data_IF_138095757787
#
_entry.id   IF_138095757787
#
_cell.length_a   1.000
_cell.length_b   1.000
_cell.length_c   1.000
_cell.angle_alpha   90.00
_cell.angle_beta   90.00
_cell.angle_gamma   90.00
#
_symmetry.space_group_name_H-M   'P 1'
#
loop_
_entity.id
_entity.type
_entity.pdbx_description
1 polymer ?
#
# COMPACT_ATOMS: atom_id res chain seq x y z
N UNK A 1 43.30 -15.89 -17.18
CA UNK A 1 44.50 -15.72 -16.45
C UNK A 1 43.91 -15.06 -15.00
N UNK A 2 43.87 -15.42 -13.69
CA UNK A 2 43.97 -14.60 -12.49
C UNK A 2 43.97 -15.84 -11.71
N UNK A 3 44.55 -15.83 -10.97
CA UNK A 3 45.29 -17.52 -10.22
C UNK A 3 44.02 -17.63 -8.63
N UNK A 4 43.86 -18.78 -8.87
CA UNK A 4 43.18 -19.29 -7.03
C UNK A 4 44.20 -19.13 -6.65
N UNK A 5 44.22 -18.92 -5.45
CA UNK A 5 45.03 -18.63 -3.86
C UNK A 5 44.58 -19.72 -2.77
N UNK A 6 44.67 -20.93 -2.99
CA UNK A 6 44.19 -21.83 -1.85
C UNK A 6 45.09 -21.88 -0.86
N UNK A 7 44.77 -21.03 0.29
CA UNK A 7 45.82 -21.68 1.25
C UNK A 7 45.50 -22.82 1.56
N UNK A 8 46.43 -23.97 1.84
CA UNK A 8 46.40 -25.29 2.42
C UNK A 8 47.92 -24.83 3.09
N UNK A 9 47.47 -25.04 4.34
CA UNK A 9 48.73 -25.04 5.25
C UNK A 9 49.31 -26.62 5.12
N UNK A 10 50.10 -26.65 5.03
CA UNK A 10 51.08 -28.36 4.97
C UNK A 10 51.59 -28.08 6.05
N UNK A 11 51.96 -29.12 7.12
CA UNK A 11 52.68 -29.50 7.90
C UNK A 11 53.14 -31.15 7.45
N UNK A 12 54.43 -31.04 7.00
CA UNK A 12 55.35 -32.22 6.69
C UNK A 12 55.68 -32.99 7.96
N UNK A 13 55.82 -34.18 8.12
CA UNK A 13 55.71 -35.69 9.00
C UNK A 13 55.85 -36.65 7.92
N UNK A 14 57.29 -37.31 8.02
CA UNK A 14 57.91 -38.41 6.82
C UNK A 14 58.15 -39.60 7.56
N UNK A 15 58.16 -40.58 6.83
CA UNK A 15 59.14 -41.85 7.38
C UNK A 15 57.39 -42.44 7.46
N UNK A 16 57.86 -43.75 6.44
CA UNK A 16 57.34 -45.09 6.72
C UNK A 16 56.86 -46.35 5.73
N UNK A 17 57.57 -46.39 4.80
CA UNK A 17 57.32 -47.98 4.36
C UNK A 17 56.27 -49.31 4.22
N UNK A 18 56.03 -49.46 2.65
CA UNK A 18 55.92 -50.85 2.85
C UNK A 18 54.45 -51.54 2.04
N UNK A 19 54.05 -51.88 1.28
CA UNK A 19 53.84 -53.75 0.93
C UNK A 19 52.03 -54.10 0.78
N UNK A 20 52.22 -54.08 -0.79
CA UNK A 20 51.15 -54.98 -1.38
C UNK A 20 49.82 -55.10 -1.08
N UNK A 21 48.77 -55.42 -1.86
CA UNK A 21 47.45 -56.71 -1.78
C UNK A 21 46.55 -56.31 -2.19
N UNK A 22 46.40 -56.13 -3.57
CA UNK A 22 44.74 -56.31 -4.24
C UNK A 22 43.87 -57.62 -3.62
N UNK A 23 42.87 -56.95 -3.53
CA UNK A 23 41.75 -58.55 -3.40
C UNK A 23 40.65 -58.01 -3.70
N UNK A 24 40.04 -57.60 -4.87
CA UNK A 24 38.36 -57.65 -4.98
C UNK A 24 37.33 -58.85 -4.26
N UNK A 25 36.61 -58.22 -3.91
CA UNK A 25 35.32 -58.67 -3.45
C UNK A 25 34.32 -58.30 -3.15
N UNK A 26 33.36 -58.16 -4.41
CA UNK A 26 31.64 -57.82 -4.26
C UNK A 26 31.15 -58.53 -2.56
N UNK A 27 30.96 -57.60 -1.61
CA UNK A 27 29.58 -58.20 -0.63
C UNK A 27 29.10 -56.64 -0.15
N UNK A 28 28.01 -57.03 0.15
CA UNK A 28 26.94 -56.11 1.06
C UNK A 28 27.33 -55.88 2.50
N UNK A 29 27.73 -54.47 2.62
CA UNK A 29 28.35 -54.15 3.74
C UNK A 29 27.16 -53.51 5.01
N UNK A 30 26.53 -54.55 5.78
CA UNK A 30 26.06 -54.63 7.26
C UNK A 30 26.83 -54.36 8.09
N UNK A 31 27.20 -53.61 8.95
CA UNK A 31 27.99 -53.74 10.32
C UNK A 31 29.70 -54.07 10.41
N UNK A 32 29.97 -53.29 9.38
CA UNK A 32 31.70 -53.41 10.02
C UNK A 32 31.74 -51.92 10.91
N UNK A 33 31.92 -52.00 12.28
CA UNK A 33 31.77 -50.63 12.99
C UNK A 33 32.69 -49.82 12.53
N UNK A 34 31.83 -48.75 12.34
CA UNK A 34 32.42 -47.44 11.93
C UNK A 34 34.15 -46.79 12.03
N UNK A 35 34.47 -46.68 11.03
CA UNK A 35 35.82 -46.17 11.17
C UNK A 35 35.87 -45.22 12.52
N UNK A 36 37.30 -45.93 12.88
CA UNK A 36 37.29 -44.74 14.55
C UNK A 36 37.46 -43.97 14.40
N UNK A 37 38.83 -43.90 13.28
CA UNK A 37 38.68 -42.21 13.01
C UNK A 37 37.67 -41.12 12.53
N UNK A 38 36.70 -41.90 11.90
CA UNK A 38 35.66 -41.28 11.29
C UNK A 38 34.88 -40.46 13.02
N UNK A 39 34.58 -41.43 13.57
CA UNK A 39 33.60 -41.71 14.95
C UNK A 39 34.99 -40.43 15.40
N UNK A 40 35.94 -40.61 15.67
CA UNK A 40 36.70 -39.24 16.38
C UNK A 40 36.76 -37.84 15.96
N UNK A 41 36.84 -37.55 14.35
CA UNK A 41 36.62 -36.44 14.24
C UNK A 41 35.25 -35.63 14.44
N UNK A 42 34.23 -36.94 14.34
CA UNK A 42 32.57 -36.08 14.74
C UNK A 42 32.83 -36.12 16.35
N UNK A 43 33.22 -36.59 16.90
CA UNK A 43 33.37 -36.34 18.33
C UNK A 43 33.61 -35.51 18.81
N UNK A 44 35.51 -34.75 17.84
CA UNK A 44 36.04 -33.55 17.87
C UNK A 44 35.08 -32.04 17.36
N UNK A 45 34.72 -32.72 16.09
CA UNK A 45 33.76 -31.25 15.68
C UNK A 45 32.76 -30.86 16.32
N UNK A 46 32.14 -32.58 17.53
CA UNK A 46 30.91 -31.81 18.08
C UNK A 46 31.20 -30.97 19.75
N UNK A 47 32.42 -31.21 20.35
CA UNK A 47 32.89 -30.62 21.08
C UNK A 47 33.33 -29.74 21.24
N UNK A 48 34.44 -29.24 19.64
CA UNK A 48 34.74 -27.47 19.55
C UNK A 48 33.41 -26.68 18.88
N UNK A 49 32.16 -27.26 18.22
CA UNK A 49 31.03 -26.50 18.51
C UNK A 49 30.27 -26.77 19.48
N UNK A 50 29.72 -26.87 20.61
CA UNK A 50 29.73 -27.62 22.05
C UNK A 50 30.00 -25.70 22.63
N UNK A 51 31.71 -25.88 22.64
CA UNK A 51 32.76 -24.72 23.66
C UNK A 51 32.51 -23.40 22.33
N UNK A 52 31.92 -23.75 21.65
CA UNK A 52 31.69 -22.25 20.53
C UNK A 52 32.87 -22.07 19.76
N UNK A 53 34.03 -22.72 19.91
CA UNK A 53 34.89 -22.61 19.01
C UNK A 53 34.99 -23.06 17.25
N UNK A 54 33.94 -22.12 16.53
CA UNK A 54 34.12 -22.82 15.04
C UNK A 54 34.56 -22.86 14.22
N UNK A 55 35.98 -22.25 14.33
CA UNK A 55 37.27 -22.41 13.53
C UNK A 55 37.83 -23.55 13.90
N UNK A 56 37.95 -24.07 14.90
CA UNK A 56 38.30 -25.70 15.69
C UNK A 56 37.01 -26.95 14.72
N UNK A 57 35.66 -26.14 15.07
CA UNK A 57 34.90 -27.53 14.62
C UNK A 57 34.85 -27.45 13.51
N UNK A 58 34.71 -26.52 12.25
CA UNK A 58 34.61 -26.63 11.05
C UNK A 58 35.90 -27.05 10.51
N UNK A 59 37.03 -27.45 10.77
CA UNK A 59 38.12 -28.29 10.31
C UNK A 59 38.08 -29.57 10.72
N UNK A 60 37.67 -30.49 11.10
CA UNK A 60 37.00 -31.72 11.43
C UNK A 60 35.66 -31.28 10.57
N UNK A 61 34.28 -30.68 10.54
CA UNK A 61 33.65 -31.00 9.70
C UNK A 61 33.68 -30.37 8.46
N UNK A 62 34.83 -29.95 8.13
CA UNK A 62 35.30 -30.44 6.12
C UNK A 62 35.70 -31.77 5.93
N UNK A 63 36.48 -31.98 6.52
CA UNK A 63 37.47 -33.79 6.76
C UNK A 63 35.64 -34.59 6.06
N UNK A 64 34.91 -34.40 7.47
CA UNK A 64 33.63 -35.48 7.06
C UNK A 64 32.79 -34.93 5.95
N UNK A 65 32.81 -33.75 5.44
CA UNK A 65 32.11 -33.50 4.67
C UNK A 65 32.26 -33.89 3.45
N UNK A 66 33.56 -34.17 3.16
CA UNK A 66 34.21 -34.50 2.11
C UNK A 66 34.35 -35.71 1.97
N UNK A 67 34.76 -36.88 2.88
CA UNK A 67 34.65 -38.41 3.26
C UNK A 67 33.46 -39.15 3.15
N UNK A 68 32.66 -38.19 4.39
CA UNK A 68 30.99 -39.32 4.34
C UNK A 68 29.94 -38.31 4.80
N UNK A 69 30.01 -37.53 3.58
CA UNK A 69 28.71 -36.55 4.26
C UNK A 69 27.32 -37.38 4.52
N UNK A 70 27.08 -37.91 4.09
CA UNK A 70 25.64 -38.22 4.63
C UNK A 70 25.43 -39.48 5.96
N UNK A 71 26.73 -39.21 6.15
CA UNK A 71 26.97 -40.02 7.39
C UNK A 71 26.60 -39.74 9.05
N UNK A 72 26.37 -38.18 8.62
CA UNK A 72 25.48 -37.61 10.25
C UNK A 72 25.20 -36.48 10.02
N UNK A 73 23.87 -36.96 10.13
CA UNK A 73 22.91 -36.05 9.79
C UNK A 73 22.32 -34.81 9.89
N UNK A 74 23.25 -34.24 11.42
CA UNK A 74 23.06 -32.88 11.66
C UNK A 74 24.59 -32.02 11.26
N UNK A 75 25.48 -32.36 10.28
CA UNK A 75 26.73 -32.08 9.92
C UNK A 75 26.66 -30.48 9.16
N UNK A 76 26.14 -31.11 8.26
CA UNK A 76 25.71 -29.43 7.57
C UNK A 76 24.60 -28.34 8.17
N UNK A 77 23.72 -28.95 8.99
CA UNK A 77 22.88 -28.02 9.61
C UNK A 77 24.13 -27.39 10.94
N UNK A 78 25.01 -28.33 11.27
CA UNK A 78 25.39 -27.37 12.20
C UNK A 78 27.17 -26.50 12.08
N UNK A 79 27.24 -27.05 10.56
CA UNK A 79 28.74 -25.99 9.82
C UNK A 79 27.61 -24.82 9.25
N UNK A 80 26.75 -25.33 8.56
CA UNK A 80 25.43 -23.61 8.55
C UNK A 80 25.81 -22.98 9.80
N UNK A 81 25.56 -23.41 10.49
CA UNK A 81 25.29 -22.54 11.91
C UNK A 81 26.45 -21.61 12.54
N UNK A 82 27.42 -22.24 12.28
CA UNK A 82 28.77 -21.97 12.95
C UNK A 82 28.98 -20.45 11.74
N UNK A 83 29.29 -20.90 10.10
CA UNK A 83 29.54 -20.23 9.22
C UNK A 83 28.36 -18.83 9.17
N UNK A 84 27.45 -18.65 9.57
CA UNK A 84 26.76 -18.16 9.60
C UNK A 84 26.53 -16.68 11.00
N UNK A 85 26.64 -17.94 11.91
CA UNK A 85 27.18 -17.08 13.15
C UNK A 85 28.54 -15.81 13.09
N UNK A 86 29.46 -16.51 12.17
CA UNK A 86 30.42 -15.47 11.92
C UNK A 86 30.45 -14.76 10.72
N UNK A 87 29.03 -14.67 9.94
CA UNK A 87 29.11 -13.69 9.06
C UNK A 87 27.97 -12.87 9.76
N UNK A 88 27.10 -13.07 10.58
CA UNK A 88 26.56 -12.19 12.02
C UNK A 88 27.19 -11.49 13.09
N UNK A 89 28.16 -12.08 13.24
CA UNK A 89 28.99 -11.42 14.51
C UNK A 89 29.97 -10.57 14.09
N UNK A 90 30.59 -10.32 12.08
CA UNK A 90 31.47 -9.97 12.23
C UNK A 90 31.63 -9.52 10.20
N UNK A 91 30.67 -8.45 10.80
CA UNK A 91 30.16 -7.80 9.53
C UNK A 91 31.08 -7.06 8.66
N UNK A 92 32.66 -6.87 9.13
CA UNK A 92 33.91 -5.97 8.32
C UNK A 92 34.96 -6.92 8.21
N UNK A 93 34.98 -8.65 8.38
CA UNK A 93 36.10 -9.36 8.68
C UNK A 93 36.52 -9.22 6.82
N UNK A 94 37.94 -9.35 6.96
CA UNK A 94 38.59 -9.63 5.21
C UNK A 94 38.30 -10.91 5.00
N UNK A 95 37.90 -12.64 5.66
CA UNK A 95 37.26 -13.43 5.83
C UNK A 95 36.07 -14.01 5.32
N UNK A 96 35.21 -12.43 5.31
CA UNK A 96 33.72 -12.42 5.10
C UNK A 96 33.24 -13.38 3.64
N UNK A 97 34.23 -12.89 2.60
CA UNK A 97 33.77 -13.56 1.48
C UNK A 97 33.95 -14.81 1.32
N UNK A 98 35.16 -15.12 2.20
CA UNK A 98 35.42 -16.90 2.47
C UNK A 98 34.36 -17.62 3.45
N UNK A 99 33.65 -17.02 4.05
CA UNK A 99 32.90 -17.98 4.99
C UNK A 99 31.50 -17.67 4.10
N UNK A 100 31.33 -16.73 3.29
CA UNK A 100 29.96 -16.55 2.26
C UNK A 100 29.69 -18.28 1.64
N UNK A 101 31.11 -18.14 0.49
CA UNK A 101 31.40 -18.74 -0.57
C UNK A 101 31.57 -20.57 0.52
N UNK A 102 32.09 -20.25 1.31
CA UNK A 102 31.55 -21.41 2.23
C UNK A 102 30.43 -22.28 2.48
N UNK A 103 29.74 -21.06 3.21
CA UNK A 103 28.04 -21.70 3.72
C UNK A 103 27.59 -21.82 2.52
N UNK A 104 27.56 -21.43 1.34
CA UNK A 104 26.79 -22.00 -0.18
C UNK A 104 27.49 -23.35 -0.41
N UNK A 105 28.69 -23.59 -0.09
CA UNK A 105 29.01 -25.57 -0.56
C UNK A 105 28.19 -25.86 0.31
N UNK A 106 28.67 -25.59 1.77
CA UNK A 106 27.78 -26.53 2.96
C UNK A 106 26.37 -26.55 2.26
N UNK A 107 25.78 -26.00 1.98
CA UNK A 107 24.08 -25.69 1.35
C UNK A 107 24.25 -26.41 0.46
N UNK A 108 24.89 -26.63 -0.65
CA UNK A 108 24.66 -27.19 -1.82
C UNK A 108 24.94 -28.77 -1.85
N UNK A 109 26.44 -29.14 -0.85
CA UNK A 109 26.78 -30.19 -0.40
C UNK A 109 25.20 -31.01 0.22
N UNK A 110 24.38 -30.46 1.12
CA UNK A 110 23.55 -30.88 1.90
C UNK A 110 22.47 -31.05 0.75
N UNK A 111 21.93 -29.94 -0.26
CA UNK A 111 20.67 -30.39 -1.00
C UNK A 111 21.37 -31.69 -1.85
N UNK A 112 22.49 -31.82 -2.01
CA UNK A 112 22.89 -33.17 -2.94
C UNK A 112 22.97 -34.37 -2.39
N UNK A 113 23.15 -34.35 -1.03
CA UNK A 113 23.49 -35.43 -0.04
C UNK A 113 22.07 -35.93 0.88
N UNK A 114 21.15 -35.15 0.65
CA UNK A 114 19.59 -35.30 1.26
C UNK A 114 18.84 -34.71 0.29
N UNK A 115 18.53 -35.57 -1.24
CA UNK A 115 17.26 -35.63 -1.58
C UNK A 115 16.12 -35.11 -0.94
N UNK A 116 15.85 -35.86 -0.17
CA UNK A 116 14.42 -35.92 0.44
C UNK A 116 13.80 -34.72 1.56
N UNK A 117 15.08 -33.86 1.52
CA UNK A 117 15.34 -33.21 2.42
C UNK A 117 15.88 -31.86 1.64
N UNK A 118 16.02 -31.74 0.21
CA UNK A 118 16.40 -30.35 -0.48
C UNK A 118 15.70 -29.43 0.37
N UNK A 119 14.41 -29.58 0.06
CA UNK A 119 13.56 -28.07 -0.08
C UNK A 119 13.77 -27.47 0.76
N UNK A 120 14.16 -28.15 2.09
CA UNK A 120 14.57 -26.83 3.45
C UNK A 120 15.77 -26.51 3.10
N UNK A 121 16.63 -27.05 2.46
CA UNK A 121 18.12 -26.25 2.24
C UNK A 121 17.84 -25.62 1.20
N UNK A 122 16.91 -25.69 -0.17
CA UNK A 122 16.71 -24.29 -1.12
C UNK A 122 16.00 -23.69 -0.08
N UNK A 123 15.08 -23.31 0.88
CA UNK A 123 14.49 -22.31 1.25
C UNK A 123 15.90 -21.49 2.02
N UNK A 124 16.74 -22.08 2.99
CA UNK A 124 17.79 -21.52 3.30
C UNK A 124 18.85 -21.06 2.48
N UNK A 125 19.22 -21.70 1.52
CA UNK A 125 19.94 -21.05 0.39
C UNK A 125 19.47 -19.52 0.11
N UNK A 126 18.07 -19.53 -0.11
CA UNK A 126 17.12 -18.46 -0.85
C UNK A 126 18.00 -17.09 0.49
N UNK A 127 17.33 -17.87 1.70
CA UNK A 127 17.81 -16.71 2.69
C UNK A 127 18.84 -16.49 3.10
N UNK A 128 20.02 -17.44 2.65
CA UNK A 128 21.70 -16.90 3.16
C UNK A 128 22.16 -15.74 1.79
N UNK A 129 21.35 -16.37 0.64
CA UNK A 129 21.82 -15.20 -0.65
C UNK A 129 20.91 -14.02 -0.12
N UNK A 130 20.06 -13.91 0.18
CA UNK A 130 19.42 -11.69 0.31
C UNK A 130 20.19 -11.69 1.59
N UNK A 131 20.80 -12.44 2.75
CA UNK A 131 20.95 -12.50 4.13
C UNK A 131 22.65 -11.22 3.98
N UNK A 132 23.35 -12.44 3.04
CA UNK A 132 24.48 -12.53 3.14
C UNK A 132 25.08 -11.65 1.67
N UNK A 133 24.65 -11.78 0.86
CA UNK A 133 25.06 -11.39 -0.60
C UNK A 133 24.75 -10.22 -1.42
N UNK A 134 24.98 -9.49 -1.76
CA UNK A 134 24.65 -8.09 -2.33
C UNK A 134 24.14 -8.69 -4.08
N UNK A 135 23.24 -8.21 -4.44
CA UNK A 135 22.74 -8.03 -6.15
C UNK A 135 22.66 -10.03 -6.49
N UNK A 136 22.55 -10.79 -5.34
CA UNK A 136 22.01 -12.16 -5.52
C UNK A 136 20.46 -12.49 -5.63
N UNK A 137 19.61 -11.57 -5.55
CA UNK A 137 18.31 -11.93 -5.19
C UNK A 137 17.51 -13.05 -6.73
N UNK A 138 17.75 -12.67 -7.59
CA UNK A 138 17.31 -13.66 -8.72
C UNK A 138 17.79 -15.16 -8.63
N UNK A 139 19.00 -15.08 -7.67
CA UNK A 139 19.92 -16.55 -7.15
C UNK A 139 19.04 -17.25 -6.17
N UNK A 140 18.37 -16.43 -5.33
CA UNK A 140 17.93 -16.26 -4.00
C UNK A 140 15.64 -16.46 -4.32
N UNK A 141 15.74 -15.95 -5.35
CA UNK A 141 14.65 -16.48 -5.99
C UNK A 141 14.51 -17.46 -6.77
N UNK A 142 15.49 -18.01 -7.50
CA UNK A 142 15.46 -19.37 -7.81
C UNK A 142 15.57 -20.35 -6.74
N UNK A 143 16.19 -20.20 -5.71
CA UNK A 143 16.22 -20.83 -4.75
C UNK A 143 15.03 -21.42 -3.65
N UNK A 144 14.27 -20.44 -3.44
CA UNK A 144 13.14 -20.11 -3.09
C UNK A 144 11.88 -21.01 -3.70
N UNK A 145 11.85 -20.73 -5.12
CA UNK A 145 11.33 -21.61 -5.88
C UNK A 145 11.46 -23.06 -6.15
N UNK A 146 12.89 -23.41 -5.86
CA UNK A 146 13.22 -25.23 -5.67
C UNK A 146 12.61 -25.40 -4.49
N UNK A 147 12.67 -24.57 -3.18
CA UNK A 147 12.07 -24.80 -1.90
C UNK A 147 10.96 -25.18 -1.71
N UNK A 148 9.98 -24.10 -2.29
CA UNK A 148 8.49 -24.11 -2.19
C UNK A 148 7.82 -25.35 -3.04
N UNK A 149 8.66 -25.08 -4.40
CA UNK A 149 7.52 -25.99 -5.75
C UNK A 149 6.12 -25.09 -5.71
N UNK A 150 5.34 -25.48 -6.45
CA UNK A 150 4.19 -25.60 -6.91
C UNK A 150 3.13 -25.49 -5.95
N UNK A 151 3.29 -25.81 -4.66
CA UNK A 151 2.02 -26.29 -3.75
C UNK A 151 2.47 -24.52 -2.67
N UNK A 152 2.00 -23.51 -3.07
CA UNK A 152 2.14 -22.45 -2.37
C UNK A 152 1.12 -22.53 -1.02
N UNK A 153 0.22 -23.23 -1.28
CA UNK A 153 -0.86 -23.31 0.19
C UNK A 153 -0.49 -24.29 0.98
N UNK A 154 0.77 -25.27 0.87
CA UNK A 154 1.35 -26.07 1.99
C UNK A 154 2.89 -24.81 2.28
N UNK A 155 3.18 -24.04 1.77
CA UNK A 155 4.40 -23.54 2.04
C UNK A 155 4.39 -22.55 3.15
N UNK A 156 5.43 -21.84 3.89
CA UNK A 156 5.39 -21.41 5.02
C UNK A 156 5.33 -19.84 4.33
N UNK A 157 4.25 -18.88 4.98
CA UNK A 157 3.92 -17.55 4.84
C UNK A 157 5.33 -16.95 4.82
N UNK A 158 5.94 -17.10 5.42
CA UNK A 158 7.73 -16.22 5.60
C UNK A 158 7.79 -16.24 3.77
N UNK A 159 7.91 -17.64 3.77
CA UNK A 159 8.92 -17.38 2.56
C UNK A 159 8.22 -17.28 1.40
N UNK A 160 7.18 -17.25 1.11
CA UNK A 160 6.48 -16.87 0.06
C UNK A 160 5.88 -15.27 -0.01
N UNK A 161 6.20 -14.26 1.53
CA UNK A 161 6.38 -13.36 1.55
C UNK A 161 7.93 -12.63 0.88
N UNK A 162 8.98 -13.23 1.50
CA UNK A 162 9.82 -13.29 0.34
C UNK A 162 9.86 -13.40 -1.15
N UNK A 163 9.48 -15.18 -1.45
CA UNK A 163 9.06 -14.73 -2.78
C UNK A 163 7.91 -13.70 -3.69
N UNK A 164 6.80 -13.04 -3.32
CA UNK A 164 6.02 -12.42 -3.53
C UNK A 164 6.77 -11.20 -3.67
N UNK A 165 7.78 -10.08 -2.64
CA UNK A 165 9.08 -9.10 -2.57
C UNK A 165 9.70 -9.25 -4.12
N UNK A 166 10.50 -10.40 -4.20
CA UNK A 166 11.03 -10.72 -4.96
C UNK A 166 10.88 -11.00 -6.41
N UNK A 167 9.63 -11.67 -6.96
CA UNK A 167 8.40 -11.50 -8.14
C UNK A 167 8.05 -10.10 -8.55
N UNK A 168 7.84 -9.22 -7.57
CA UNK A 168 7.39 -7.98 -7.62
C UNK A 168 8.65 -7.16 -7.98
N UNK A 169 9.68 -7.07 -7.51
CA UNK A 169 10.91 -6.82 -7.90
C UNK A 169 11.32 -6.70 -9.25
N UNK A 170 11.10 -8.11 -10.04
CA UNK A 170 11.60 -8.44 -10.78
C UNK A 170 10.75 -8.39 -12.26
N UNK A 171 9.48 -8.34 -11.46
CA UNK A 171 8.21 -8.53 -13.26
C UNK A 171 8.38 -8.08 -14.26
N UNK A 172 9.02 -6.73 -14.28
CA UNK A 172 9.20 -6.16 -15.50
C UNK A 172 10.13 -7.02 -16.16
N UNK A 173 11.26 -7.58 -15.49
CA UNK A 173 12.08 -8.46 -16.24
C UNK A 173 11.41 -9.55 -17.43
N UNK A 174 10.13 -10.45 -16.91
CA UNK A 174 9.59 -11.84 -16.44
C UNK A 174 8.32 -11.87 -16.64
N UNK A 175 7.54 -11.42 -17.89
CA UNK A 175 6.09 -11.75 -17.42
C UNK A 175 5.08 -12.75 -16.48
N UNK A 176 6.17 -14.53 -16.54
CA UNK A 176 5.63 -15.08 -15.83
C UNK A 176 5.61 -14.11 -14.07
N UNK A 177 6.27 -13.82 -13.49
CA UNK A 177 6.63 -12.99 -12.74
C UNK A 177 5.19 -12.84 -11.99
N UNK A 178 4.42 -11.96 -12.99
CA UNK A 178 3.52 -11.13 -12.20
C UNK A 178 2.34 -12.68 -12.24
N UNK A 179 2.19 -13.45 -12.89
CA UNK A 179 1.06 -14.33 -12.58
C UNK A 179 1.22 -15.29 -11.62
N UNK A 180 2.89 -15.06 -11.17
CA UNK A 180 3.16 -15.90 -9.98
C UNK A 180 3.23 -15.02 -8.95
N UNK A 181 3.37 -13.77 -8.45
CA UNK A 181 3.11 -12.66 -7.51
C UNK A 181 1.91 -12.85 -7.16
N UNK A 182 0.73 -12.60 -8.16
CA UNK A 182 -1.06 -13.04 -8.15
C UNK A 182 -1.05 -14.30 -7.36
N UNK A 183 -0.36 -15.28 -7.38
CA UNK A 183 -0.55 -16.78 -6.61
C UNK A 183 -0.30 -16.93 -5.52
N UNK A 184 1.13 -16.32 -5.25
CA UNK A 184 1.54 -16.49 -4.17
C UNK A 184 0.76 -15.37 -3.13
N UNK A 185 0.85 -14.23 -3.63
CA UNK A 185 0.33 -13.28 -2.51
C UNK A 185 -1.18 -13.47 -2.44
N UNK A 186 -2.40 -14.20 -3.03
CA UNK A 186 -3.08 -14.93 -2.42
C UNK A 186 -3.43 -16.02 -1.61
N UNK A 187 -2.24 -17.16 -1.90
CA UNK A 187 -1.73 -17.72 -1.10
C UNK A 187 -1.59 -17.66 0.45
N UNK A 188 -0.52 -16.29 0.20
CA UNK A 188 -0.63 -15.49 1.69
C UNK A 188 -1.77 -15.36 2.28
N UNK A 189 -2.64 -14.43 1.49
CA UNK A 189 -3.80 -13.91 2.45
C UNK A 189 -5.21 -15.03 2.23
N UNK A 190 -5.02 -16.05 2.06
CA UNK A 190 -5.50 -17.42 2.29
C UNK A 190 -5.14 -17.72 3.74
N UNK A 191 -4.66 -17.35 4.27
CA UNK A 191 -3.85 -18.12 5.38
C UNK A 191 -3.83 -16.72 6.46
N UNK A 192 -3.33 -15.50 6.44
CA UNK A 192 -3.32 -14.05 6.68
C UNK A 192 -4.29 -13.24 6.22
N UNK A 193 -5.68 -13.20 6.14
CA UNK A 193 -6.07 -12.32 5.22
C UNK A 193 -5.91 -10.96 5.38
N UNK A 194 -5.44 -10.23 6.47
CA UNK A 194 -5.25 -9.01 7.27
C UNK A 194 -3.86 -8.51 6.49
N UNK A 195 -2.82 -9.98 6.22
CA UNK A 195 -1.41 -9.38 5.52
C UNK A 195 -1.33 -8.26 4.78
N UNK A 196 -1.56 -6.60 5.27
CA UNK A 196 -1.20 -5.85 3.92
C UNK A 196 0.04 -5.75 3.28
N UNK A 197 1.32 -6.73 3.55
CA UNK A 197 2.05 -6.36 2.78
C UNK A 197 1.50 -6.99 1.19
N UNK A 198 1.03 -8.72 1.58
CA UNK A 198 0.47 -9.31 0.57
C UNK A 198 -0.76 -8.63 -0.35
N UNK A 199 -1.19 -8.05 0.67
CA UNK A 199 -2.92 -6.94 -0.02
C UNK A 199 -2.01 -5.81 -1.17
N UNK A 200 -0.70 -5.39 -1.04
CA UNK A 200 -0.25 -4.19 -1.29
C UNK A 200 0.71 -4.82 -2.60
N UNK A 201 1.01 -5.81 -2.75
CA UNK A 201 1.92 -6.45 -3.60
C UNK A 201 0.86 -7.09 -4.86
N UNK A 202 -0.08 -7.83 -4.21
CA UNK A 202 -1.48 -7.98 -5.14
C UNK A 202 -2.18 -7.01 -5.70
N UNK A 203 -2.11 -5.46 -5.14
CA UNK A 203 -2.67 -4.49 -5.86
C UNK A 203 -1.94 -3.70 -7.32
N UNK A 204 -0.45 -4.32 -6.49
CA UNK A 204 0.51 -3.41 -7.43
C UNK A 204 0.64 -4.60 -9.10
N UNK A 205 0.39 -5.60 -8.33
CA UNK A 205 0.41 -6.95 -9.86
C UNK A 205 -0.96 -6.64 -10.71
N UNK A 206 -2.38 -6.37 -10.00
CA UNK A 206 -3.42 -7.00 -10.91
C UNK A 206 -3.99 -5.35 -11.34
N UNK A 207 -3.27 -4.98 -12.57
CA UNK A 207 -3.90 -3.83 -12.94
C UNK A 207 -4.65 -3.62 -13.58
N UNK A 208 -5.82 -4.56 -13.66
CA UNK A 208 -6.96 -4.73 -14.14
C UNK A 208 -8.03 -4.62 -13.07
N UNK A 209 -8.94 -3.62 -12.86
CA UNK A 209 -9.72 -3.14 -11.79
C UNK A 209 -10.55 -4.53 -11.52
N UNK A 210 -11.04 -4.82 -12.37
CA UNK A 210 -12.07 -6.20 -12.56
C UNK A 210 -11.40 -7.41 -11.54
N UNK A 211 -10.44 -8.08 -12.02
CA UNK A 211 -9.59 -9.03 -11.58
C UNK A 211 -9.62 -8.12 -10.48
N UNK A 212 -8.99 -7.38 -10.23
CA UNK A 212 -8.67 -6.80 -8.46
C UNK A 212 -10.02 -7.29 -7.34
N UNK A 213 -11.24 -7.03 -7.74
CA UNK A 213 -12.70 -6.77 -7.25
C UNK A 213 -12.56 -8.09 -7.11
N UNK A 214 -12.82 -9.07 -8.34
CA UNK A 214 -13.62 -10.60 -7.72
C UNK A 214 -12.30 -11.05 -6.86
N UNK A 215 -11.00 -10.52 -6.89
CA UNK A 215 -10.57 -11.34 -5.79
C UNK A 215 -10.56 -10.49 -4.06
N UNK A 216 -10.97 -9.18 -4.01
CA UNK A 216 -11.24 -9.08 -2.83
C UNK A 216 -12.44 -9.26 -2.45
N UNK A 217 -14.13 -10.07 -3.30
CA UNK A 217 -14.86 -10.28 -3.55
C UNK A 217 -15.16 -11.62 -2.71
N UNK A 218 -13.91 -12.44 -3.31
CA UNK A 218 -13.92 -14.16 -3.12
C UNK A 218 -12.94 -14.05 -1.64
N UNK A 219 -12.22 -13.39 -1.21
CA UNK A 219 -11.54 -12.98 0.27
C UNK A 219 -12.81 -12.79 0.98
N UNK A 220 -13.71 -11.80 0.75
CA UNK A 220 -15.20 -10.97 1.58
C UNK A 220 -16.11 -12.21 1.73
N UNK A 221 -16.09 -12.93 0.42
CA UNK A 221 -17.02 -14.18 0.52
C UNK A 221 -16.79 -15.48 1.70
N UNK A 222 -15.55 -16.06 1.60
CA UNK A 222 -14.73 -16.52 2.14
C UNK A 222 -14.48 -16.56 4.31
N UNK A 223 -15.34 -14.94 4.84
CA UNK A 223 -15.51 -13.82 5.46
C UNK A 223 -16.30 -12.89 5.93
N UNK A 224 -17.90 -13.65 5.79
CA UNK A 224 -18.53 -12.14 5.57
C UNK A 224 -18.91 -11.19 6.72
N UNK A 225 -17.80 -11.56 8.06
CA UNK A 225 -18.16 -10.76 8.74
C UNK A 225 -17.02 -9.81 9.50
N UNK A 226 -16.04 -10.00 8.66
CA UNK A 226 -14.71 -8.98 8.78
C UNK A 226 -15.45 -7.80 7.98
N UNK A 227 -15.43 -6.78 8.79
CA UNK A 227 -15.58 -5.55 8.23
C UNK A 227 -14.09 -5.09 7.53
N UNK A 228 -12.71 -5.35 7.75
CA UNK A 228 -12.27 -4.52 7.04
C UNK A 228 -12.11 -4.86 5.46
N UNK A 229 -12.13 -6.69 5.35
CA UNK A 229 -12.55 -7.04 3.82
C UNK A 229 -13.79 -6.05 3.25
N UNK A 230 -14.86 -6.20 3.50
CA UNK A 230 -15.82 -5.41 3.29
C UNK A 230 -15.38 -3.97 2.85
N UNK A 231 -14.32 -3.20 3.99
CA UNK A 231 -14.25 -2.02 3.44
C UNK A 231 -13.27 -1.84 2.21
N UNK A 232 -12.20 -2.50 1.79
CA UNK A 232 -11.16 -2.66 1.08
C UNK A 232 -11.97 -2.71 -0.44
N UNK A 233 -13.13 -4.24 -0.33
CA UNK A 233 -13.72 -4.50 -1.54
C UNK A 233 -14.43 -3.18 -1.98
N UNK A 234 -14.92 -1.58 -0.64
CA UNK A 234 -16.33 -0.85 -1.54
C UNK A 234 -15.19 -0.16 -1.46
N UNK A 235 -14.05 0.88 -1.02
CA UNK A 235 -12.78 1.48 -1.71
C UNK A 235 -12.55 0.85 -2.44
N UNK A 236 -12.21 0.19 -3.17
CA UNK A 236 -11.69 -0.14 -4.58
C UNK A 236 -12.48 -0.05 -6.07
N UNK A 237 -14.18 -0.43 -5.58
CA UNK A 237 -15.32 0.13 -6.66
C UNK A 237 -14.72 1.61 -6.95
N UNK A 238 -14.62 2.37 -5.69
CA UNK A 238 -14.49 4.20 -5.77
C UNK A 238 -13.07 4.55 -6.66
N UNK A 239 -12.19 3.86 -6.07
CA UNK A 239 -10.56 4.03 -6.23
C UNK A 239 -9.98 3.27 -7.35
N UNK A 240 -10.25 2.24 -7.56
CA UNK A 240 -9.99 1.51 -9.24
C UNK A 240 -10.77 1.68 -10.30
N UNK A 241 -12.14 0.91 -10.24
CA UNK A 241 -13.13 0.69 -11.15
C UNK A 241 -13.99 1.91 -11.58
N UNK A 242 -13.92 2.82 -10.53
CA UNK A 242 -14.64 3.82 -10.44
C UNK A 242 -16.43 3.92 -10.78
N UNK A 243 -16.70 2.60 -10.50
CA UNK A 243 -18.31 2.07 -10.11
C UNK A 243 -18.77 2.87 -8.99
N UNK A 244 -19.18 3.54 -8.88
CA UNK A 244 -20.40 4.48 -7.85
C UNK A 244 -21.12 3.61 -7.13
N UNK A 245 -21.99 2.95 -8.03
CA UNK A 245 -22.92 2.07 -7.50
C UNK A 245 -22.78 0.67 -7.26
N UNK A 246 -21.75 0.37 -7.12
CA UNK A 246 -21.21 -1.00 -5.97
C UNK A 246 -20.71 -0.38 -4.89
N UNK A 247 -19.87 0.52 -5.07
CA UNK A 247 -19.53 1.18 -3.75
C UNK A 247 -20.37 1.60 -2.98
N UNK A 248 -21.61 2.53 -3.46
CA UNK A 248 -22.79 2.95 -2.62
C UNK A 248 -23.42 1.41 -2.03
N UNK A 249 -23.37 0.25 -2.41
CA UNK A 249 -24.25 -0.57 -2.03
C UNK A 249 -22.99 -1.53 -0.72
N UNK A 250 -22.04 -1.55 -0.82
CA UNK A 250 -21.01 -2.02 -0.07
C UNK A 250 -20.55 -0.67 1.53
N UNK A 251 -20.50 0.79 1.25
CA UNK A 251 -20.98 1.74 2.50
C UNK A 251 -21.81 1.89 3.02
N UNK A 252 -23.16 1.57 2.02
CA UNK A 252 -24.24 1.30 3.17
C UNK A 252 -24.37 0.27 3.97
N UNK A 253 -23.70 -0.81 3.54
CA UNK A 253 -23.80 -1.84 4.16
C UNK A 253 -23.12 -2.06 5.60
N UNK A 254 -21.72 -1.12 5.57
CA UNK A 254 -20.51 -0.42 6.23
C UNK A 254 -21.30 0.02 7.42
N UNK A 255 -22.15 1.07 7.13
CA UNK A 255 -23.02 1.86 8.31
C UNK A 255 -23.96 1.30 8.70
N UNK A 256 -24.45 0.12 8.29
CA UNK A 256 -25.57 -0.53 9.16
C UNK A 256 -24.75 -1.60 10.01
N UNK A 257 -23.57 -1.58 9.72
CA UNK A 257 -22.66 -2.86 10.25
C UNK A 257 -22.04 -2.17 11.30
N UNK A 258 -21.37 -0.68 11.18
CA UNK A 258 -20.24 0.19 11.87
C UNK A 258 -21.05 1.43 12.46
N UNK A 259 -22.23 1.91 12.09
CA UNK A 259 -23.06 3.04 12.52
C UNK A 259 -22.34 4.80 13.12
N UNK A 260 -21.18 3.89 13.76
CA UNK A 260 -20.06 4.97 14.71
C UNK A 260 -18.96 5.42 13.95
N UNK A 261 -18.77 4.50 12.51
CA UNK A 261 -17.50 4.92 11.82
C UNK A 261 -17.53 6.20 10.83
N UNK A 262 -16.80 7.11 11.63
CA UNK A 262 -17.40 8.50 10.57
C UNK A 262 -16.72 8.54 8.77
N UNK A 263 -15.99 7.90 8.75
CA UNK A 263 -15.33 7.81 7.55
C UNK A 263 -16.70 6.58 6.62
N UNK A 264 -17.16 5.94 6.65
CA UNK A 264 -18.19 5.05 6.19
C UNK A 264 -19.74 5.81 5.77
N UNK A 265 -20.05 7.01 6.73
CA UNK A 265 -20.91 7.75 6.04
C UNK A 265 -20.17 8.61 5.29
N UNK A 266 -18.90 9.63 5.12
CA UNK A 266 -18.64 10.36 4.87
C UNK A 266 -18.63 9.73 3.08
N UNK A 267 -17.64 8.19 3.12
CA UNK A 267 -17.49 7.56 1.94
C UNK A 267 -19.66 7.24 0.72
N UNK A 268 -20.11 7.00 2.40
CA UNK A 268 -21.48 6.28 1.05
C UNK A 268 -21.94 7.91 1.08
N UNK A 269 -21.70 9.14 1.71
CA UNK A 269 -22.49 10.79 0.51
C UNK A 269 -21.32 10.50 -0.35
N UNK A 270 -20.66 10.41 -0.66
CA UNK A 270 -19.38 10.62 -1.82
C UNK A 270 -20.24 9.55 -2.82
N UNK A 271 -20.16 8.37 -2.50
CA UNK A 271 -20.74 7.78 -3.98
C UNK A 271 -22.15 8.00 -3.79
N UNK A 272 -23.11 8.20 -3.13
CA UNK A 272 -24.44 8.85 -3.64
C UNK A 272 -24.54 10.15 -4.21
N UNK A 273 -23.73 10.98 -3.98
CA UNK A 273 -23.50 12.57 -4.39
C UNK A 273 -23.05 12.41 -5.77
N UNK A 274 -21.98 11.42 -6.35
CA UNK A 274 -21.41 11.06 -7.44
C UNK A 274 -23.20 10.13 -8.46
N UNK A 275 -23.48 9.56 -7.90
CA UNK A 275 -24.94 9.28 -8.41
C UNK A 275 -26.04 9.98 -8.41
N UNK A 276 -26.21 11.18 -8.24
CA UNK A 276 -27.07 12.56 -8.22
C UNK A 276 -28.29 11.82 -7.32
N UNK A 277 -28.17 10.88 -6.44
CA UNK A 277 -28.31 10.64 -4.92
C UNK A 277 -28.54 12.00 -4.16
N UNK A 278 -28.97 12.85 -4.22
CA UNK A 278 -29.01 14.34 -3.74
C UNK A 278 -29.26 14.16 -2.24
N UNK A 279 -30.54 13.78 -1.94
CA UNK A 279 -31.55 13.26 -0.51
C UNK A 279 -30.47 12.38 0.25
N UNK A 280 -29.65 11.32 -0.31
CA UNK A 280 -29.12 9.86 0.19
C UNK A 280 -28.11 10.79 1.22
N UNK A 281 -27.55 11.47 -0.10
CA UNK A 281 -25.89 12.18 0.20
C UNK A 281 -26.13 12.61 1.17
N UNK A 282 -26.84 13.79 1.27
CA UNK A 282 -27.06 14.77 2.32
C UNK A 282 -27.76 14.36 3.95
N UNK A 283 -28.27 13.11 4.04
CA UNK A 283 -28.49 12.27 5.14
C UNK A 283 -27.08 11.61 5.71
N UNK A 284 -26.58 11.11 4.32
CA UNK A 284 -25.07 10.53 5.00
C UNK A 284 -23.91 10.96 5.32
N UNK A 285 -23.87 12.26 4.93
CA UNK A 285 -23.18 13.33 5.30
C UNK A 285 -23.41 13.98 6.60
N UNK A 286 -24.56 13.93 6.83
CA UNK A 286 -25.53 15.15 7.67
C UNK A 286 -25.00 13.78 9.17
N UNK A 287 -25.01 12.42 8.83
CA UNK A 287 -24.60 11.23 9.95
C UNK A 287 -22.87 11.29 10.08
N UNK A 288 -22.47 11.51 9.34
CA UNK A 288 -20.78 12.15 8.70
C UNK A 288 -20.41 12.86 9.94
N UNK A 289 -21.26 14.28 9.84
CA UNK A 289 -21.24 15.92 10.26
C UNK A 289 -21.37 15.56 12.02
N UNK A 290 -22.26 14.87 12.30
CA UNK A 290 -23.00 14.46 13.57
C UNK A 290 -21.65 13.29 14.41
N UNK A 291 -20.99 12.83 13.71
CA UNK A 291 -19.91 11.58 14.58
C UNK A 291 -18.64 12.84 14.47
N UNK A 292 -18.17 13.35 13.71
CA UNK A 292 -17.64 14.92 13.47
C UNK A 292 -17.82 15.73 13.16
N UNK A 293 -18.41 17.11 14.10
CA UNK A 293 -18.53 18.25 13.87
C UNK A 293 -17.65 19.17 13.36
N UNK A 294 -16.37 18.59 13.97
CA UNK A 294 -15.36 19.48 13.21
C UNK A 294 -14.51 19.15 12.29
N UNK A 295 -15.39 18.62 11.20
CA UNK A 295 -14.57 18.09 9.95
C UNK A 295 -15.36 19.09 9.22
N UNK A 296 -14.19 19.59 8.41
CA UNK A 296 -14.58 21.32 7.63
C UNK A 296 -15.02 20.48 6.49
N UNK A 297 -14.25 18.77 5.79
CA UNK A 297 -14.82 18.56 4.82
C UNK A 297 -15.94 18.07 4.76
N UNK A 298 -16.38 17.52 5.47
CA UNK A 298 -17.65 16.91 5.38
C UNK A 298 -18.57 18.31 5.24
N UNK A 299 -18.69 19.52 5.97
CA UNK A 299 -19.28 20.28 6.09
C UNK A 299 -19.32 21.29 3.80
N UNK A 300 -18.08 20.63 3.56
CA UNK A 300 -17.74 21.55 2.05
C UNK A 300 -18.64 20.47 1.23
N UNK A 301 -18.51 18.95 1.52
CA UNK A 301 -19.28 18.23 0.76
C UNK A 301 -20.69 17.98 0.74
N UNK A 302 -20.97 18.94 2.08
CA UNK A 302 -23.14 19.02 2.20
C UNK A 302 -23.09 20.42 1.43
N UNK A 303 -22.25 21.18 1.44
CA UNK A 303 -22.33 22.17 0.65
C UNK A 303 -22.29 22.22 -0.56
N UNK A 304 -21.49 21.57 -1.36
CA UNK A 304 -21.27 20.92 -2.87
C UNK A 304 -22.33 20.21 -3.19
N UNK A 305 -22.72 19.13 -2.18
CA UNK A 305 -24.23 18.49 -2.97
C UNK A 305 -25.24 19.18 -2.44
N UNK A 306 -25.69 20.34 -1.95
CA UNK A 306 -26.79 21.64 -2.14
C UNK A 306 -26.62 21.92 -2.85
N UNK A 307 -25.22 22.43 -3.31
CA UNK A 307 -25.31 23.17 -4.42
C UNK A 307 -25.60 22.31 -6.06
N UNK A 308 -24.76 21.53 -6.38
CA UNK A 308 -25.36 20.76 -7.33
C UNK A 308 -27.00 19.95 -7.22
N UNK A 309 -27.52 20.12 -5.95
CA UNK A 309 -28.91 20.04 -6.33
C UNK A 309 -29.90 21.52 -6.42
N UNK A 310 -28.77 22.54 -6.51
CA UNK A 310 -29.55 23.49 -6.57
C UNK A 310 -30.13 24.67 -5.01
N UNK A 311 -29.99 23.87 -3.80
CA UNK A 311 -30.28 24.36 -3.16
C UNK A 311 -29.81 25.43 -2.25
N UNK A 312 -29.07 26.19 -2.97
CA UNK A 312 -28.52 28.02 -2.82
C UNK A 312 -28.57 28.36 -1.08
N UNK A 313 -29.93 28.38 -0.89
CA UNK A 313 -29.64 28.72 0.69
C UNK A 313 -29.07 27.84 2.10
N UNK A 314 -29.21 26.25 1.61
CA UNK A 314 -28.54 25.14 2.46
C UNK A 314 -27.06 25.25 2.00
N UNK A 315 -26.81 25.56 0.48
CA UNK A 315 -25.44 25.30 0.17
C UNK A 315 -24.70 26.94 0.95
N UNK A 316 -25.07 27.54 1.24
CA UNK A 316 -24.29 28.98 2.02
C UNK A 316 -24.31 28.47 3.75
N UNK A 317 -25.65 27.72 4.20
CA UNK A 317 -25.33 27.36 5.60
C UNK A 317 -24.66 26.60 5.78
N UNK A 318 -24.16 25.60 4.81
CA UNK A 318 -23.31 24.83 5.23
C UNK A 318 -22.15 25.12 4.84
N UNK A 319 -21.63 25.41 3.54
CA UNK A 319 -20.21 26.44 3.48
C UNK A 319 -20.05 27.27 5.04
N UNK A 320 -20.95 28.42 5.48
CA UNK A 320 -20.59 28.63 6.81
C UNK A 320 -20.35 28.50 8.33
N UNK A 321 -20.26 26.58 8.13
CA UNK A 321 -20.12 25.72 9.00
C UNK A 321 -18.91 25.54 8.41
N UNK A 322 -18.24 25.50 7.13
CA UNK A 322 -17.16 25.14 7.38
C UNK A 322 -16.00 26.14 7.67
N UNK A 323 -16.56 28.09 7.72
CA UNK A 323 -15.89 28.62 8.01
C UNK A 323 -16.11 28.77 9.25
N UNK A 324 -17.08 28.70 10.13
CA UNK A 324 -16.13 28.85 11.59
C UNK A 324 -15.44 27.92 11.84
N UNK A 325 -15.27 26.27 11.24
CA UNK A 325 -13.87 25.80 11.80
C UNK A 325 -12.46 26.23 10.87
N UNK A 326 -12.75 26.64 9.44
CA UNK A 326 -11.93 26.86 8.55
C UNK A 326 -12.31 28.80 8.04
N UNK A 327 -11.67 29.64 9.09
CA UNK A 327 -12.52 31.14 8.54
C UNK A 327 -12.04 32.14 7.46
N UNK A 328 -10.90 31.45 6.45
CA UNK A 328 -10.41 31.83 5.75
C UNK A 328 -10.54 30.39 4.57
N UNK A 329 -11.18 30.23 4.18
CA UNK A 329 -11.29 28.85 3.61
C UNK A 329 -12.00 29.92 2.36
N UNK A 330 -10.66 29.11 1.16
CA UNK A 330 -11.30 29.24 -0.22
C UNK A 330 -12.61 28.87 -0.62
N UNK A 331 -12.27 27.82 -1.02
CA UNK A 331 -13.46 26.73 -1.35
C UNK A 331 -14.97 26.92 -0.60
N UNK A 332 -14.67 27.39 0.88
CA UNK A 332 -16.35 28.02 1.42
C UNK A 332 -16.75 28.95 0.45
N UNK A 333 -16.16 30.07 0.78
CA UNK A 333 -16.36 30.99 0.03
C UNK A 333 -16.80 30.84 -1.30
N UNK A 334 -15.97 30.25 -1.92
CA UNK A 334 -16.37 30.30 -3.61
C UNK A 334 -18.21 29.56 -3.56
N UNK A 335 -18.02 28.30 -2.96
CA UNK A 335 -19.52 27.98 -2.70
C UNK A 335 -20.60 28.75 -2.65
N UNK A 336 -20.01 29.92 -1.38
CA UNK A 336 -21.60 31.07 -1.35
C UNK A 336 -21.51 32.21 -2.45
N UNK A 337 -20.28 32.35 -2.76
CA UNK A 337 -20.17 33.40 -3.93
C UNK A 337 -20.92 32.90 -5.13
N UNK A 338 -21.05 31.46 -5.20
CA UNK A 338 -21.74 30.93 -6.87
C UNK A 338 -22.66 30.54 -6.06
N UNK A 339 -23.38 30.30 -5.16
CA UNK A 339 -24.86 30.39 -4.75
C UNK A 339 -25.71 31.70 -5.03
N UNK A 340 -24.67 32.92 -5.08
CA UNK A 340 -25.33 33.92 -4.81
C UNK A 340 -25.30 34.28 -6.48
N UNK A 341 -24.45 33.78 -6.78
CA UNK A 341 -24.41 34.23 -8.90
C UNK A 341 -24.81 33.11 -9.16
N UNK A 342 -25.42 31.96 -9.23
CA UNK A 342 -26.34 30.90 -9.83
C UNK A 342 -27.87 31.55 -9.20
N UNK A 343 -28.34 32.12 -8.43
CA UNK A 343 -29.14 32.65 -8.25
C UNK A 343 -29.68 33.60 -8.88
N UNK A 344 -28.68 34.54 -8.77
CA UNK A 344 -28.72 35.50 -10.25
C UNK A 344 -29.61 34.92 -11.53
N UNK A 345 -28.82 33.91 -12.03
CA UNK A 345 -28.57 33.35 -13.15
C UNK A 345 -30.08 32.66 -13.03
N UNK A 346 -30.31 32.40 -12.59
CA UNK A 346 -32.37 31.39 -12.08
C UNK A 346 -32.84 32.55 -11.87
N UNK A 347 -33.12 33.45 -11.16
CA UNK A 347 -33.64 34.91 -10.81
C UNK A 347 -33.95 35.51 -12.57
N UNK A 348 -33.00 35.30 -12.90
CA UNK A 348 -32.66 36.28 -14.71
C UNK A 348 -33.45 35.61 -15.17
N UNK A 349 -33.16 34.29 -15.59
CA UNK A 349 -33.98 33.33 -16.39
C UNK A 349 -35.37 32.93 -16.34
N UNK A 350 -36.05 33.23 -15.31
CA UNK A 350 -37.05 32.85 -14.74
C UNK A 350 -38.31 34.09 -15.21
N UNK A 351 -37.42 35.22 -15.35
CA UNK A 351 -38.27 36.78 -15.76
C UNK A 351 -38.04 37.05 -17.46
N UNK A 352 -37.24 35.85 -17.95
CA UNK A 352 -36.84 35.63 -19.58
C UNK A 352 -35.57 35.88 -20.46
N UNK A 353 -35.04 36.65 -19.54
CA UNK A 353 -33.24 36.50 -20.17
C UNK A 353 -33.08 37.37 -19.37
N UNK A 354 -31.66 38.17 -20.06
CA UNK A 354 -30.45 39.23 -19.69
C UNK A 354 -30.93 40.15 -19.83
N UNK A 355 -31.87 40.62 -21.03
CA UNK A 355 -32.37 42.05 -21.17
C UNK A 355 -33.11 42.65 -20.32
N UNK A 356 -33.46 41.68 -19.72
CA UNK A 356 -34.39 41.69 -18.28
C UNK A 356 -34.06 41.80 -16.46
N UNK A 357 -32.81 41.67 -16.45
CA UNK A 357 -31.70 42.32 -15.29
C UNK A 357 -32.32 43.07 -15.03
N UNK A 358 -32.45 43.49 -13.16
CA UNK A 358 -32.76 44.32 -12.45
C UNK A 358 -31.86 45.15 -11.30
N UNK A 359 -31.89 45.81 -10.95
CA UNK A 359 -31.12 46.44 -9.70
C UNK A 359 -30.98 45.03 -8.81
N UNK A 360 -31.99 44.78 -8.42
CA UNK A 360 -31.49 43.74 -6.76
C UNK A 360 -30.37 42.60 -7.62
N UNK A 361 -30.60 42.11 -8.92
CA UNK A 361 -30.05 40.87 -9.58
C UNK A 361 -28.25 41.74 -9.43
N UNK A 362 -27.93 42.92 -10.21
CA UNK A 362 -26.88 43.65 -9.80
C UNK A 362 -26.26 43.82 -8.63
N UNK A 363 -27.05 43.96 -7.65
CA UNK A 363 -26.42 43.92 -6.01
C UNK A 363 -26.10 42.70 -5.56
N UNK A 364 -27.18 41.87 -5.90
CA UNK A 364 -26.66 40.25 -5.33
C UNK A 364 -25.37 39.71 -6.44
N UNK A 365 -24.76 40.61 -7.85
CA UNK A 365 -23.56 39.95 -8.10
C UNK A 365 -22.96 40.88 -7.67
N UNK A 366 -22.82 41.93 -6.95
CA UNK A 366 -21.87 43.12 -6.32
C UNK A 366 -21.60 41.90 -5.06
N UNK A 367 -22.67 41.31 -4.81
CA UNK A 367 -22.38 40.05 -3.28
C UNK A 367 -21.66 39.14 -3.42
N UNK A 368 -21.84 38.04 -4.35
CA UNK A 368 -20.89 37.10 -4.94
C UNK A 368 -19.70 37.57 -5.58
N UNK A 369 -18.87 38.88 -5.93
CA UNK A 369 -17.92 39.25 -6.60
C UNK A 369 -17.34 39.73 -4.98
N UNK A 370 -18.12 40.13 -3.90
CA UNK A 370 -17.23 40.80 -2.80
C UNK A 370 -16.81 39.19 -1.93
N UNK A 371 -17.65 38.24 -2.00
CA UNK A 371 -17.62 37.44 -1.68
C UNK A 371 -16.30 36.37 -2.16
N UNK A 372 -16.00 36.33 -3.66
CA UNK A 372 -14.92 35.62 -4.41
C UNK A 372 -14.01 36.28 -4.12
N UNK A 373 -14.15 37.67 -3.76
CA UNK A 373 -12.73 38.19 -3.08
C UNK A 373 -12.26 37.77 -2.27
N UNK A 374 -13.13 37.75 -1.38
CA UNK A 374 -12.85 36.98 0.28
C UNK A 374 -12.12 35.79 0.07
N UNK A 375 -12.67 34.27 -1.18
CA UNK A 375 -12.41 33.13 -1.46
C UNK A 375 -10.64 33.33 -2.02
N UNK A 376 -10.54 34.80 -2.66
CA UNK A 376 -9.13 34.92 -3.28
C UNK A 376 -7.77 35.30 -2.59
N UNK A 377 -8.08 35.56 -1.41
CA UNK A 377 -7.38 35.53 -0.52
C UNK A 377 -6.89 33.90 -0.37
N UNK A 378 -7.02 32.84 0.12
CA UNK A 378 -6.79 31.71 -0.37
C UNK A 378 -6.47 31.50 -1.72
N UNK A 379 -5.01 30.95 -1.83
CA UNK A 379 -3.94 30.81 -2.92
C UNK A 379 -4.57 29.46 -3.86
N UNK A 380 -5.04 28.75 -2.36
CA UNK A 380 -5.43 27.18 -3.61
C UNK A 380 -6.39 27.57 -5.00
N UNK A 381 -7.17 28.46 -4.39
CA UNK A 381 -8.57 28.91 -5.25
C UNK A 381 -8.44 30.34 -5.93
N UNK A 382 -7.17 30.90 -5.85
CA UNK A 382 -7.27 32.58 -6.14
C UNK A 382 -7.81 33.11 -7.43
N UNK A 383 -6.99 31.84 -8.33
CA UNK A 383 -7.16 31.69 -9.90
C UNK A 383 -8.36 31.91 -10.37
N UNK A 384 -9.36 30.80 -9.38
CA UNK A 384 -10.72 30.39 -9.76
C UNK A 384 -11.52 31.23 -9.61
N UNK A 385 -11.14 31.82 -8.17
CA UNK A 385 -12.01 33.22 -7.65
C UNK A 385 -11.52 34.39 -8.46
N UNK A 386 -10.89 34.84 -9.25
CA UNK A 386 -10.21 35.66 -10.17
C UNK A 386 -10.91 35.63 -11.39
N UNK A 387 -11.25 34.76 -12.02
CA UNK A 387 -12.21 34.07 -13.26
C UNK A 387 -13.55 34.33 -13.16
N UNK A 388 -14.31 34.16 -11.57
CA UNK A 388 -15.60 34.37 -11.52
C UNK A 388 -15.75 35.30 -11.12
N UNK A 389 -14.76 36.35 -10.63
CA UNK A 389 -14.83 37.77 -10.97
C UNK A 389 -15.13 38.38 -12.09
N UNK A 390 -14.08 37.94 -12.96
CA UNK A 390 -14.22 38.30 -13.90
C UNK A 390 -15.56 38.39 -15.11
N UNK A 391 -16.18 37.10 -15.03
CA UNK A 391 -16.83 36.68 -15.62
C UNK A 391 -18.29 37.48 -15.21
N UNK A 392 -18.65 38.04 -13.84
CA UNK A 392 -19.71 38.27 -13.23
C UNK A 392 -19.31 40.18 -13.11
N UNK A 393 -18.19 40.59 -13.59
CA UNK A 393 -17.75 41.93 -13.01
C UNK A 393 -18.76 43.18 -13.96
N UNK A 394 -19.40 42.35 -15.19
CA UNK A 394 -19.71 43.42 -15.85
C UNK A 394 -21.42 43.57 -15.56
N UNK A 395 -22.05 43.22 -14.51
CA UNK A 395 -23.27 42.87 -13.82
C UNK A 395 -23.09 43.78 -13.16
N UNK A 396 -22.57 44.74 -12.83
CA UNK A 396 -22.00 45.66 -11.06
C UNK A 396 -23.38 46.09 -11.53
N UNK A 397 -23.63 47.44 -10.33
CA UNK A 397 -24.58 48.31 -10.70
C UNK A 397 -23.31 49.65 -11.13
N UNK A 398 -24.02 50.07 -12.28
CA UNK A 398 -23.29 51.72 -12.72
C UNK A 398 -23.56 52.51 -11.62
N UNK A 399 -22.96 53.81 -12.08
CA UNK A 399 -23.00 55.18 -11.80
C UNK A 399 -24.45 56.04 -11.64
N UNK A 400 -24.96 55.40 -13.19
CA UNK A 400 -26.26 55.82 -13.33
C UNK A 400 -27.27 55.12 -12.51
N UNK A 401 -27.10 53.58 -12.47
CA UNK A 401 -28.15 52.82 -11.61
C UNK A 401 -28.30 53.76 -9.91
N UNK A 402 -27.06 53.71 -9.44
CA UNK A 402 -26.94 54.18 -8.48
C UNK A 402 -27.54 55.72 -8.45
N UNK A 403 -27.46 56.57 -9.12
CA UNK A 403 -27.61 57.66 -9.12
C UNK A 403 -29.45 58.09 -9.38
N UNK A 404 -30.06 56.97 -10.48
CA UNK A 404 -31.32 57.21 -10.63
C UNK A 404 -32.49 56.91 -9.52
N UNK A 405 -31.31 55.90 -8.49
CA UNK A 405 -32.13 55.23 -7.15
C UNK A 405 -31.86 56.25 -6.15
N UNK A 406 -31.44 57.51 -5.73
CA UNK A 406 -30.66 58.37 -4.89
C UNK A 406 -29.36 57.96 -3.89
N UNK A 407 -28.73 56.91 -4.51
CA UNK A 407 -27.59 56.16 -3.89
C UNK A 407 -26.24 56.70 -4.40
N UNK A 408 -25.52 56.77 -3.29
CA UNK A 408 -24.17 57.06 -3.19
C UNK A 408 -23.20 55.53 -2.96
N UNK A 409 -21.88 55.45 -4.11
CA UNK A 409 -20.92 54.40 -3.83
C UNK A 409 -20.99 54.69 -2.05
N UNK A 410 -20.54 53.52 -1.71
CA UNK A 410 -20.74 53.19 -0.48
C UNK A 410 -21.91 52.77 0.71
N UNK A 411 -23.13 53.06 0.30
CA UNK A 411 -24.16 53.05 0.56
C UNK A 411 -24.47 51.53 0.85
N UNK A 412 -25.47 51.37 1.96
CA UNK A 412 -26.05 50.00 2.04
C UNK A 412 -27.03 49.91 1.03
N UNK A 413 -27.60 48.45 0.42
CA UNK A 413 -28.53 48.15 0.44
C UNK A 413 -29.50 46.92 0.38
N UNK A 414 -30.46 46.55 0.21
CA UNK A 414 -31.16 45.01 0.88
C UNK A 414 -32.09 45.03 -0.09
N UNK A 415 -31.40 43.94 -0.86
CA UNK A 415 -32.43 43.33 -2.32
C UNK A 415 -33.74 42.69 -1.62
N UNK A 416 -34.54 43.40 -2.29
CA UNK A 416 -35.97 43.52 -2.47
C UNK A 416 -36.86 42.75 -2.96
N UNK A 417 -36.46 42.26 -4.03
CA UNK A 417 -37.16 40.79 -4.72
C UNK A 417 -37.16 39.62 -4.05
N UNK A 418 -38.40 38.94 -4.21
CA UNK A 418 -38.72 37.64 -3.58
C UNK A 418 -37.78 36.27 -4.07
N UNK A 419 -37.20 36.78 -5.27
CA UNK A 419 -36.01 35.16 -5.69
C UNK A 419 -34.67 35.76 -4.60
N UNK A 420 -34.46 36.80 -4.08
CA UNK A 420 -33.43 36.90 -3.22
C UNK A 420 -33.91 36.94 -1.57
N UNK A 421 -35.19 36.38 -1.06
CA UNK A 421 -35.32 36.29 0.40
C UNK A 421 -34.72 35.76 1.27
N UNK A 422 -34.22 34.72 0.86
CA UNK A 422 -33.23 33.66 1.95
C UNK A 422 -31.85 34.41 2.17
N UNK A 423 -31.46 35.61 1.32
CA UNK A 423 -30.36 36.21 1.55
C UNK A 423 -29.77 36.97 2.64
N UNK A 424 -31.21 37.63 3.07
CA UNK A 424 -31.24 38.45 4.07
C UNK A 424 -30.50 39.41 4.47
N UNK A 425 -29.29 40.12 3.79
CA UNK A 425 -28.55 40.52 3.82
C UNK A 425 -28.37 41.61 3.22
N UNK A 426 -27.90 43.01 3.63
CA UNK A 426 -27.80 44.39 3.42
C UNK A 426 -26.05 44.16 2.36
N UNK A 427 -26.15 44.65 1.38
CA UNK A 427 -24.81 44.95 0.15
C UNK A 427 -24.33 46.25 0.31
N UNK A 428 -23.13 46.56 0.44
CA UNK A 428 -22.16 47.66 0.69
C UNK A 428 -22.48 48.15 -1.14
N UNK A 429 -22.67 49.04 -1.35
CA UNK A 429 -22.51 49.01 -3.28
C UNK A 429 -21.36 49.86 -3.50
#
# INVERSE_FOLDING_TARGET
MKRLVIIIVLLCGFVGGAGSGLAQGNGNPTAKGDDPQLLQKWSLFLEYAKINDGVEALKYGWQILESHPARFKTLHRRMMKIYSGFLDANPESPLRDGWRDSLLIVVDNAIKTFPDRAPQYWLRKGYYLEAYFDGKEEEALKAYENGVGENYEAADPYYLLRMAILYAKFKDNNPEYESRLISVSRAILKKDPNNETAQSLLKSAITDPDQYIAVLRDAYQADPDNVQKLYDLAVSFVEMAKDHDSAYVYFKKLTELKPDVFNYWNRLGISAAYLEKYSEAERAFLQAAKLDPSSRDVWINLAKNAFSSSKYPKTRTYAEKALKIKPNDGEAYLLIGQAYAEQVRSCVMKRGGWDKVTFDDRVVTRLAINTFKLAARDETVRSRAKELIASWKTLLPSREDLFVRHLNPGDTYKPKDACYSWINRVVKL
#
